data_IF_066411424955
#
_entry.id   IF_066411424955
#
_cell.length_a   1.000
_cell.length_b   1.000
_cell.length_c   1.000
_cell.angle_alpha   90.00
_cell.angle_beta   90.00
_cell.angle_gamma   90.00
#
_symmetry.space_group_name_H-M   'P 1'
#
loop_
_entity.id
_entity.type
_entity.pdbx_description
1 polymer ?
#
# COMPACT_ATOMS: atom_id res chain seq x y z
N UNK A 1 -9.48 5.68 -29.71
CA UNK A 1 -8.36 5.77 -29.25
C UNK A 1 -8.81 4.34 -28.26
N UNK A 2 -7.85 3.78 -28.09
CA UNK A 2 -8.13 2.39 -27.50
C UNK A 2 -7.86 2.52 -25.86
N UNK A 3 -7.93 1.32 -25.24
CA UNK A 3 -8.33 1.65 -23.86
C UNK A 3 -6.91 1.65 -23.13
N UNK A 4 -6.14 1.50 -23.60
CA UNK A 4 -4.74 1.77 -23.27
C UNK A 4 -4.19 3.19 -22.88
N UNK A 5 -4.35 4.19 -24.14
CA UNK A 5 -4.30 5.29 -24.37
C UNK A 5 -5.50 6.17 -23.93
N UNK A 6 -6.24 5.81 -23.06
CA UNK A 6 -7.61 6.77 -22.42
C UNK A 6 -6.62 6.49 -21.11
N UNK A 7 -6.12 5.19 -20.28
CA UNK A 7 -5.90 5.43 -19.37
C UNK A 7 -4.27 5.92 -18.88
N UNK A 8 -3.56 5.82 -20.40
CA UNK A 8 -1.98 6.25 -19.71
C UNK A 8 -2.68 7.65 -19.93
N UNK A 9 -3.55 8.34 -20.71
CA UNK A 9 -3.56 9.81 -20.88
C UNK A 9 -4.44 10.38 -20.16
N UNK A 10 -5.59 9.89 -19.71
CA UNK A 10 -6.42 10.99 -19.04
C UNK A 10 -6.70 10.46 -17.81
N UNK A 11 -6.84 8.81 -17.33
CA UNK A 11 -6.52 8.24 -16.03
C UNK A 11 -5.34 8.81 -14.61
N UNK A 12 -3.85 8.79 -15.52
CA UNK A 12 -3.02 9.12 -15.07
C UNK A 12 -2.59 10.38 -14.70
N UNK A 13 -3.55 11.58 -15.23
CA UNK A 13 -3.40 12.79 -15.03
C UNK A 13 -3.49 13.28 -13.60
N UNK A 14 -2.90 13.84 -13.48
CA UNK A 14 -2.74 14.52 -11.94
C UNK A 14 -3.93 15.17 -11.56
N UNK A 15 -4.57 15.89 -12.91
CA UNK A 15 -5.85 16.70 -12.87
C UNK A 15 -6.97 15.89 -12.36
N UNK A 16 -6.92 14.74 -13.12
CA UNK A 16 -8.25 13.73 -12.75
C UNK A 16 -7.93 12.86 -11.30
N UNK A 17 -6.54 12.56 -10.84
CA UNK A 17 -6.33 12.42 -9.56
C UNK A 17 -7.38 13.09 -8.43
N UNK A 18 -7.08 14.66 -8.82
CA UNK A 18 -7.32 15.90 -7.41
C UNK A 18 -8.93 15.90 -7.93
N UNK A 19 -9.49 15.39 -8.94
CA UNK A 19 -10.86 15.14 -9.30
C UNK A 19 -11.79 14.37 -8.97
N UNK A 20 -11.03 13.14 -8.79
CA UNK A 20 -11.47 12.06 -8.17
C UNK A 20 -11.44 12.39 -6.85
N UNK A 21 -10.21 13.05 -6.40
CA UNK A 21 -10.59 13.22 -4.51
C UNK A 21 -11.62 14.37 -4.38
N UNK A 22 -12.04 15.17 -5.14
CA UNK A 22 -12.35 15.97 -4.83
C UNK A 22 -14.27 15.68 -4.71
N UNK A 23 -14.27 15.02 -6.25
CA UNK A 23 -15.60 13.81 -5.42
C UNK A 23 -15.71 12.99 -5.11
N UNK A 24 -14.73 12.59 -4.82
CA UNK A 24 -15.30 11.55 -3.45
C UNK A 24 -15.58 12.38 -1.89
N UNK A 25 -14.70 13.50 -1.94
CA UNK A 25 -14.78 13.83 -0.50
C UNK A 25 -16.25 14.78 -0.73
N UNK A 26 -16.52 15.24 -2.13
CA UNK A 26 -18.51 15.86 -1.95
C UNK A 26 -19.38 15.05 -1.60
N UNK A 27 -19.00 14.13 -2.16
CA UNK A 27 -19.90 12.64 -2.09
C UNK A 27 -19.92 12.24 -0.92
N UNK A 28 -19.40 12.34 -0.25
CA UNK A 28 -18.85 12.13 1.07
C UNK A 28 -20.08 13.23 2.21
N UNK A 29 -19.97 14.30 1.84
CA UNK A 29 -20.22 15.57 2.88
C UNK A 29 -22.15 15.02 2.06
N UNK A 30 -22.00 15.11 0.95
CA UNK A 30 -23.64 14.92 0.64
C UNK A 30 -24.36 13.83 1.22
N UNK A 31 -23.67 12.59 1.07
CA UNK A 31 -24.39 11.59 2.07
C UNK A 31 -24.55 11.57 3.06
N UNK A 32 -23.82 12.02 3.91
CA UNK A 32 -23.68 12.46 5.32
C UNK A 32 -24.38 13.45 6.14
N UNK A 33 -24.89 14.32 5.37
CA UNK A 33 -26.22 15.46 6.11
C UNK A 33 -27.13 14.58 6.70
N UNK A 34 -27.84 13.59 6.03
CA UNK A 34 -28.99 12.85 6.69
C UNK A 34 -28.04 11.46 7.73
N UNK A 35 -27.16 11.60 8.27
CA UNK A 35 -26.29 11.12 9.21
C UNK A 35 -26.53 9.35 9.06
N UNK A 36 -27.44 8.99 8.33
CA UNK A 36 -27.59 7.83 7.84
C UNK A 36 -27.39 7.37 6.17
N UNK A 37 -26.37 7.07 5.93
CA UNK A 37 -26.40 6.14 4.52
C UNK A 37 -27.36 5.04 4.32
N UNK A 38 -28.15 5.37 3.08
CA UNK A 38 -29.08 4.55 2.97
C UNK A 38 -27.92 3.25 2.19
N UNK A 39 -28.71 2.23 1.88
CA UNK A 39 -28.08 1.06 1.56
C UNK A 39 -27.49 1.42 -0.06
N UNK A 40 -28.44 1.92 -0.83
CA UNK A 40 -27.92 2.39 -2.33
C UNK A 40 -26.74 3.36 -2.64
N UNK A 41 -26.25 4.04 -1.25
CA UNK A 41 -25.52 5.20 -1.53
C UNK A 41 -24.26 4.27 -0.93
N UNK A 42 -24.05 3.37 -0.33
CA UNK A 42 -23.01 2.32 0.30
C UNK A 42 -22.91 1.44 -0.84
N UNK A 43 -23.92 1.01 -1.64
CA UNK A 43 -23.58 0.18 -2.70
C UNK A 43 -22.87 1.25 -3.94
N UNK A 44 -23.14 2.27 -4.31
CA UNK A 44 -22.65 3.43 -5.42
C UNK A 44 -21.08 4.16 -5.20
N UNK A 45 -21.00 4.30 -3.70
CA UNK A 45 -19.36 4.17 -2.63
C UNK A 45 -18.95 2.95 -3.05
N UNK A 46 -19.47 1.84 -2.67
CA UNK A 46 -18.28 0.81 -2.67
C UNK A 46 -18.27 -0.39 -4.31
N UNK A 47 -19.39 -0.30 -5.10
CA UNK A 47 -18.75 -0.78 -6.26
C UNK A 47 -17.78 0.33 -6.86
N UNK A 48 -17.93 1.65 -7.06
CA UNK A 48 -16.85 2.67 -7.36
C UNK A 48 -15.49 2.45 -7.13
N UNK A 49 -15.36 2.23 -5.71
CA UNK A 49 -14.13 1.73 -5.09
C UNK A 49 -13.55 0.69 -5.45
N UNK A 50 -14.56 -0.18 -5.39
CA UNK A 50 -14.15 -2.07 -6.22
C UNK A 50 -13.44 -2.06 -7.37
N UNK A 51 -14.25 -1.28 -8.51
CA UNK A 51 -14.02 -1.40 -9.99
C UNK A 51 -12.32 -0.50 -9.83
N UNK A 52 -12.57 1.13 -9.02
CA UNK A 52 -11.27 1.90 -9.44
C UNK A 52 -9.72 0.51 -8.84
N UNK A 53 -9.80 0.23 -7.67
CA UNK A 53 -8.78 -0.73 -7.15
C UNK A 53 -8.16 -2.12 -8.49
N UNK A 54 -9.42 -2.38 -8.73
CA UNK A 54 -9.22 -3.70 -9.47
C UNK A 54 -8.87 -3.23 -11.05
N UNK A 55 -9.35 -1.90 -11.57
CA UNK A 55 -8.58 -1.35 -12.83
C UNK A 55 -7.29 -1.21 -12.76
N UNK A 56 -6.73 -0.96 -11.12
CA UNK A 56 -5.47 -0.31 -11.27
C UNK A 56 -4.62 -1.68 -11.14
N UNK A 57 -5.61 -2.16 -10.62
CA UNK A 57 -4.49 -3.62 -10.36
C UNK A 57 -4.33 -5.03 -11.45
N UNK A 58 -5.18 -4.74 -12.43
CA UNK A 58 -5.48 -5.07 -14.09
C UNK A 58 -3.92 -4.29 -14.74
N UNK A 59 -4.23 -2.78 -14.61
CA UNK A 59 -3.22 -2.12 -15.37
C UNK A 59 -1.77 -2.64 -14.98
N UNK A 60 -1.83 -2.92 -13.68
CA UNK A 60 -0.30 -2.74 -12.84
C UNK A 60 0.14 -4.67 -13.55
N UNK A 61 -1.19 -4.89 -13.52
CA UNK A 61 -0.44 -6.74 -14.50
C UNK A 61 -0.05 -6.70 -15.70
N UNK A 62 -0.59 -5.64 -16.44
CA UNK A 62 -0.48 -5.43 -17.50
C UNK A 62 0.55 -4.87 -18.09
N UNK A 63 1.04 -3.90 -17.32
CA UNK A 63 2.63 -2.93 -17.05
C UNK A 63 3.67 -4.27 -16.92
N UNK A 64 3.39 -4.83 -16.03
CA UNK A 64 4.65 -5.91 -15.55
C UNK A 64 4.94 -6.97 -16.97
N UNK A 65 3.59 -7.49 -17.30
CA UNK A 65 3.81 -8.36 -18.48
C UNK A 65 4.56 -7.50 -19.42
N UNK A 66 4.50 -6.17 -20.16
CA UNK A 66 4.37 -5.67 -21.62
C UNK A 66 6.01 -4.86 -21.02
N UNK A 67 6.42 -4.66 -19.72
CA UNK A 67 7.81 -4.13 -19.75
C UNK A 67 8.69 -5.22 -19.28
N UNK A 68 9.71 -4.88 -20.57
CA UNK A 68 11.37 -5.77 -20.96
C UNK A 68 12.36 -4.86 -21.19
N UNK A 69 13.44 -5.13 -20.79
CA UNK A 69 15.09 -4.76 -20.64
C UNK A 69 15.02 -4.27 -19.33
N UNK A 70 14.67 -3.86 -18.46
CA UNK A 70 14.82 -3.48 -17.08
C UNK A 70 14.45 -4.87 -15.89
N UNK A 71 15.03 -5.50 -15.42
CA UNK A 71 14.34 -6.71 -14.56
C UNK A 71 13.23 -6.11 -12.91
N UNK A 72 14.12 -5.02 -12.75
CA UNK A 72 14.03 -3.97 -11.48
C UNK A 72 12.15 -3.60 -11.66
N UNK A 73 12.22 -3.04 -12.94
CA UNK A 73 10.77 -1.97 -13.02
C UNK A 73 9.55 -3.70 -12.74
N UNK A 74 10.10 -4.63 -13.38
CA UNK A 74 8.93 -6.09 -13.14
C UNK A 74 8.78 -5.97 -11.70
N UNK A 75 10.00 -6.41 -11.01
CA UNK A 75 10.04 -6.17 -9.56
C UNK A 75 8.87 -5.60 -8.73
N UNK A 76 9.28 -3.68 -9.00
CA UNK A 76 8.85 -3.06 -8.90
C UNK A 76 7.04 -3.31 -9.05
N UNK A 77 6.68 -3.70 -9.95
CA UNK A 77 4.86 -3.61 -10.04
C UNK A 77 4.47 -4.98 -9.33
N UNK A 78 5.19 -6.07 -9.15
CA UNK A 78 5.35 -7.01 -8.80
C UNK A 78 4.86 -6.53 -7.21
N UNK A 79 5.45 -5.92 -6.77
CA UNK A 79 5.21 -5.74 -4.98
C UNK A 79 4.34 -4.44 -5.22
N UNK A 80 4.17 -3.64 -6.15
CA UNK A 80 2.80 -2.47 -6.09
C UNK A 80 1.33 -3.76 -6.61
N UNK A 81 1.07 -4.80 -7.29
CA UNK A 81 0.65 -5.55 -7.56
C UNK A 81 -0.07 -6.89 -6.33
N UNK A 82 0.75 -7.06 -5.46
CA UNK A 82 0.59 -7.86 -4.11
C UNK A 82 0.14 -6.69 -3.68
N UNK A 83 0.18 -5.18 -3.40
CA UNK A 83 -0.15 -4.34 -2.25
C UNK A 83 -1.18 -3.72 -2.78
N UNK A 84 -1.65 -3.45 -3.97
CA UNK A 84 -3.00 -3.76 -4.61
C UNK A 84 -4.09 -4.79 -4.32
N UNK A 85 -3.62 -6.01 -4.58
CA UNK A 85 -4.40 -7.24 -4.57
C UNK A 85 -5.15 -7.10 -2.93
N UNK A 86 -4.41 -7.10 -1.94
CA UNK A 86 -4.24 -7.07 -0.53
C UNK A 86 -5.48 -6.07 0.33
N UNK A 87 -4.76 -4.85 -0.67
CA UNK A 87 -6.10 -3.70 -0.30
C UNK A 87 -7.51 -4.44 -1.09
N UNK A 88 -7.27 -4.50 -2.31
CA UNK A 88 -8.68 -4.48 -3.22
C UNK A 88 -9.34 -5.88 -2.46
N UNK A 89 -8.76 -7.27 -1.91
CA UNK A 89 -9.22 -8.24 -1.29
C UNK A 89 -10.08 -7.85 0.04
N UNK A 90 -9.28 -6.62 0.87
CA UNK A 90 -10.00 -6.17 2.43
C UNK A 90 -10.94 -5.05 1.86
N UNK A 91 -11.18 -4.44 0.48
CA UNK A 91 -11.83 -3.75 0.25
C UNK A 91 -13.20 -4.34 -0.33
N UNK A 92 -13.18 -5.35 -0.33
CA UNK A 92 -14.18 -6.40 -1.26
C UNK A 92 -15.09 -7.17 -0.19
N UNK A 93 -14.63 -7.64 1.12
CA UNK A 93 -14.71 -8.11 1.95
C UNK A 93 -15.26 -6.95 3.04
N UNK A 94 -14.74 -6.17 3.22
CA UNK A 94 -15.24 -5.10 4.17
C UNK A 94 -16.86 -4.54 3.34
N UNK A 95 -17.01 -4.78 2.19
CA UNK A 95 -18.39 -3.95 1.19
C UNK A 95 -19.10 -4.96 1.55
N UNK A 96 -18.47 -6.52 0.64
CA UNK A 96 -19.85 -7.34 1.30
C UNK A 96 -20.24 -7.55 2.48
N UNK A 97 -19.41 -7.57 3.90
CA UNK A 97 -19.97 -7.91 5.15
C UNK A 97 -20.76 -6.56 5.37
N UNK A 98 -20.52 -5.35 5.05
CA UNK A 98 -21.38 -4.18 5.31
C UNK A 98 -23.01 -4.06 4.33
N UNK A 99 -22.88 -4.74 3.07
CA UNK A 99 -24.15 -4.52 2.27
C UNK A 99 -24.91 -6.10 3.22
N UNK A 100 -24.25 -6.98 4.00
CA UNK A 100 -25.02 -7.88 4.33
C UNK A 100 -25.47 -7.49 5.95
N UNK A 101 -25.28 -6.74 6.33
CA UNK A 101 -25.47 -5.94 7.82
C UNK A 101 -24.13 -6.91 8.50
N UNK A 102 -23.31 -7.76 8.28
CA UNK A 102 -22.61 -8.30 9.30
C UNK A 102 -21.39 -7.58 9.65
N UNK A 103 -21.43 -6.62 9.18
CA UNK A 103 -20.62 -5.67 10.35
C UNK A 103 -21.03 -5.08 11.22
N UNK A 104 -20.67 -5.80 12.93
CA UNK A 104 -20.82 -4.86 14.02
C UNK A 104 -20.07 -4.04 14.41
N UNK A 105 -19.35 -3.48 14.06
CA UNK A 105 -18.01 -2.16 14.25
C UNK A 105 -18.76 -1.25 14.18
N UNK A 106 -19.67 -0.63 12.96
CA UNK A 106 -20.14 0.28 12.43
C UNK A 106 -22.16 0.49 12.74
N UNK A 107 -22.25 0.29 13.67
CA UNK A 107 -23.65 -0.03 13.97
C UNK A 107 -24.43 0.65 15.34
N UNK A 108 -23.41 1.30 15.88
CA UNK A 108 -24.34 1.91 17.23
C UNK A 108 -22.95 3.10 17.87
N UNK A 109 -22.17 3.90 17.22
CA UNK A 109 -21.69 5.29 17.40
C UNK A 109 -22.05 6.23 17.04
N UNK A 110 -22.69 7.32 18.07
CA UNK A 110 -22.77 8.55 17.50
C UNK A 110 -21.99 9.35 16.21
N UNK A 111 -20.53 8.75 16.25
CA UNK A 111 -19.89 8.99 15.43
C UNK A 111 -19.80 8.05 14.23
N UNK A 112 -20.40 6.97 14.17
CA UNK A 112 -19.44 6.15 13.32
C UNK A 112 -19.83 6.57 11.31
N UNK A 113 -20.83 7.37 11.61
CA UNK A 113 -20.94 8.01 10.05
C UNK A 113 -19.12 8.90 9.91
N UNK A 114 -18.71 9.64 10.41
CA UNK A 114 -17.99 10.74 10.38
C UNK A 114 -16.71 9.39 10.48
N UNK A 115 -15.95 8.54 10.83
CA UNK A 115 -15.14 7.88 10.92
C UNK A 115 -15.19 6.34 10.06
N UNK A 116 -16.54 6.18 8.89
CA UNK A 116 -16.68 5.73 8.09
C UNK A 116 -15.76 6.50 7.20
N UNK A 117 -16.73 7.43 7.12
CA UNK A 117 -16.39 8.78 5.53
C UNK A 117 -14.86 8.46 5.49
N UNK A 118 -14.19 9.40 7.15
CA UNK A 118 -12.70 9.06 6.72
C UNK A 118 -11.96 7.79 6.38
N UNK A 119 -12.35 6.62 6.62
CA UNK A 119 -12.45 5.57 6.20
C UNK A 119 -12.59 4.79 4.74
N UNK A 120 -13.25 6.06 4.03
CA UNK A 120 -13.59 5.61 2.91
C UNK A 120 -12.75 6.64 1.62
N UNK A 121 -12.45 8.01 2.66
CA UNK A 121 -11.48 9.03 1.74
C UNK A 121 -10.21 8.51 1.71
N UNK A 122 -9.28 7.51 2.74
CA UNK A 122 -7.96 6.98 3.25
C UNK A 122 -8.05 6.08 1.89
N UNK A 123 -9.14 5.04 1.56
CA UNK A 123 -9.14 4.27 0.89
C UNK A 123 -8.63 5.11 -0.87
N UNK A 124 -9.62 6.02 -1.27
CA UNK A 124 -9.61 6.65 -2.03
C UNK A 124 -7.78 7.22 -2.39
N UNK A 125 -7.55 8.12 -1.16
CA UNK A 125 -6.01 8.48 -1.08
C UNK A 125 -5.23 7.67 -1.70
N UNK A 126 -5.49 6.12 -1.11
CA UNK A 126 -4.12 5.49 -1.03
C UNK A 126 -4.62 5.15 -2.96
N UNK A 127 -5.56 4.61 -2.99
CA UNK A 127 -6.00 4.14 -4.81
C UNK A 127 -5.21 5.39 -5.76
N UNK A 128 -5.32 6.78 -5.41
CA UNK A 128 -5.18 7.78 -6.08
C UNK A 128 -3.35 8.02 -6.26
N UNK A 129 -3.22 7.97 -5.19
CA UNK A 129 -1.31 7.53 -4.75
C UNK A 129 -0.84 6.47 -5.27
N UNK A 130 -1.43 5.36 -5.30
CA UNK A 130 -0.83 3.98 -6.35
C UNK A 130 -0.98 4.46 -7.70
N UNK A 131 -2.29 4.81 -8.23
CA UNK A 131 -1.93 5.54 -10.01
C UNK A 131 -1.37 6.48 -10.01
N UNK A 132 -0.83 7.51 -9.23
CA UNK A 132 0.28 8.52 -8.90
C UNK A 132 1.45 7.75 -9.66
N UNK A 133 1.65 6.74 -8.19
CA UNK A 133 3.16 6.08 -7.99
C UNK A 133 3.21 5.49 -9.74
N UNK A 134 2.11 4.56 -9.77
CA UNK A 134 2.61 3.86 -11.47
C UNK A 134 2.56 4.82 -12.49
N UNK A 135 2.24 5.64 -12.94
CA UNK A 135 3.13 6.77 -13.58
C UNK A 135 4.09 6.72 -14.18
N UNK A 136 4.47 7.46 -12.55
CA UNK A 136 6.39 7.72 -12.50
C UNK A 136 7.04 6.50 -12.61
N UNK A 137 6.80 5.22 -12.19
CA UNK A 137 7.60 3.74 -12.01
C UNK A 137 7.71 3.41 -14.19
N UNK A 138 6.02 4.64 -14.52
CA UNK A 138 6.60 3.69 -15.93
C UNK A 138 7.33 4.67 -17.04
N UNK A 139 7.35 5.80 -16.25
CA UNK A 139 8.64 6.80 -16.56
C UNK A 139 10.13 6.66 -16.42
N UNK A 140 10.41 6.57 -15.00
CA UNK A 140 11.15 5.48 -14.63
C UNK A 140 11.83 4.48 -15.54
N UNK A 141 11.22 3.48 -16.05
CA UNK A 141 11.84 2.70 -16.58
C UNK A 141 11.71 2.75 -18.34
N UNK A 142 11.06 4.28 -19.15
CA UNK A 142 11.62 4.68 -20.26
C UNK A 142 12.83 5.57 -19.93
N UNK A 143 12.88 6.18 -18.94
CA UNK A 143 14.35 6.80 -18.48
C UNK A 143 15.35 5.80 -18.77
N UNK A 144 15.73 4.96 -17.69
CA UNK A 144 16.46 3.89 -17.85
C UNK A 144 16.63 2.93 -19.01
N UNK A 145 15.39 2.27 -19.47
CA UNK A 145 15.65 2.53 -21.45
C UNK A 145 16.43 2.91 -22.30
N UNK A 146 16.27 4.08 -21.68
CA UNK A 146 16.78 5.26 -23.06
C UNK A 146 17.90 5.36 -22.79
N UNK A 147 18.55 5.83 -21.42
CA UNK A 147 19.92 5.83 -21.13
C UNK A 147 20.27 4.46 -21.17
N UNK A 148 20.33 3.11 -21.06
CA UNK A 148 21.19 2.18 -21.51
C UNK A 148 21.10 1.97 -23.22
N UNK A 149 20.40 1.72 -23.73
CA UNK A 149 20.46 1.83 -24.57
C UNK A 149 21.11 2.73 -25.38
N UNK A 150 21.91 4.18 -25.24
CA UNK A 150 22.01 4.93 -25.47
C UNK A 150 24.39 4.32 -25.30
N UNK A 151 24.10 3.93 -24.67
CA UNK A 151 24.97 3.98 -23.71
C UNK A 151 25.72 2.36 -23.90
N UNK A 152 24.80 1.10 -24.53
CA UNK A 152 25.47 -0.04 -25.07
C UNK A 152 25.76 -1.30 -24.26
N UNK A 153 26.27 -1.03 -22.88
CA UNK A 153 27.30 -1.65 -21.71
C UNK A 153 26.48 -2.43 -20.63
N UNK A 154 25.36 -2.29 -20.76
CA UNK A 154 24.84 -2.79 -19.14
C UNK A 154 24.23 -3.96 -19.14
N UNK A 155 23.77 -4.25 -20.25
CA UNK A 155 22.87 -5.43 -20.27
C UNK A 155 23.67 -6.69 -19.75
N UNK A 156 24.70 -6.52 -19.19
CA UNK A 156 25.68 -7.49 -19.21
C UNK A 156 25.90 -7.90 -17.16
N UNK A 157 25.85 -6.28 -16.39
CA UNK A 157 26.15 -6.11 -15.61
C UNK A 157 25.31 -6.57 -13.97
N UNK A 158 24.14 -6.99 -14.41
CA UNK A 158 23.16 -7.47 -13.23
C UNK A 158 23.48 -8.10 -12.50
N UNK A 159 23.91 -9.30 -12.25
CA UNK A 159 24.72 -10.23 -11.31
C UNK A 159 25.32 -9.60 -10.63
N UNK A 160 26.72 -8.92 -11.02
CA UNK A 160 28.25 -9.03 -10.33
C UNK A 160 28.42 -8.01 -9.60
N UNK A 161 27.58 -6.75 -10.13
CA UNK A 161 28.48 -5.25 -9.29
C UNK A 161 27.44 -5.21 -7.94
N UNK A 162 27.88 -5.93 -7.13
CA UNK A 162 27.31 -5.45 -5.86
C UNK A 162 28.54 -4.96 -4.93
N UNK A 163 28.84 -3.83 -4.60
CA UNK A 163 30.00 -3.48 -3.95
C UNK A 163 28.74 -4.59 -2.01
N UNK A 164 29.71 -5.20 -1.46
CA UNK A 164 29.90 -6.22 -0.49
C UNK A 164 29.12 -5.43 0.78
N UNK A 165 28.14 -5.70 0.99
CA UNK A 165 27.19 -5.33 1.94
C UNK A 165 28.86 -5.20 3.16
N UNK A 166 28.49 -3.94 3.91
CA UNK A 166 29.06 -3.66 4.77
C UNK A 166 28.64 -5.14 6.24
N UNK A 167 29.84 -5.42 6.76
CA UNK A 167 29.84 -6.62 7.50
C UNK A 167 28.97 -5.89 8.62
N UNK A 168 27.82 -6.82 9.33
CA UNK A 168 26.72 -6.44 10.07
C UNK A 168 27.52 -5.94 11.23
N UNK A 169 28.68 -5.39 11.52
CA UNK A 169 29.43 -5.29 12.77
C UNK A 169 29.69 -4.03 12.20
N UNK A 170 29.94 -3.23 11.35
CA UNK A 170 30.25 -2.38 10.57
C UNK A 170 28.81 -1.41 10.01
N UNK A 171 27.73 -1.82 11.00
CA UNK A 171 26.53 -0.91 10.28
C UNK A 171 25.80 -0.51 11.86
N UNK A 172 25.67 1.40 10.97
CA UNK A 172 24.61 1.62 12.81
C UNK A 172 23.73 1.16 12.89
N UNK A 173 23.17 1.22 13.98
CA UNK A 173 21.90 0.74 14.73
C UNK A 173 20.64 0.69 13.83
N UNK A 174 20.68 1.82 13.06
CA UNK A 174 19.32 2.84 12.43
C UNK A 174 19.42 1.37 10.75
N UNK A 175 21.08 1.50 10.28
CA UNK A 175 21.06 0.31 9.22
C UNK A 175 20.72 -0.62 9.64
N UNK A 176 21.23 -1.59 10.54
CA UNK A 176 21.09 -2.32 11.41
C UNK A 176 19.71 -2.93 10.97
N UNK A 177 18.96 -2.28 11.60
CA UNK A 177 17.21 -2.36 11.62
C UNK A 177 16.61 -2.14 10.49
N UNK A 178 17.07 -1.51 9.42
CA UNK A 178 16.51 -1.28 8.17
C UNK A 178 17.02 -2.12 7.41
N UNK A 179 18.11 -3.05 7.59
CA UNK A 179 18.32 -4.21 6.90
C UNK A 179 17.69 -5.45 6.96
N UNK A 180 17.71 -5.58 8.61
CA UNK A 180 16.46 -6.19 9.51
C UNK A 180 15.38 -6.62 8.87
N UNK A 181 14.73 -5.38 8.73
CA UNK A 181 13.01 -5.04 8.78
C UNK A 181 13.50 -5.38 6.77
N UNK A 182 14.02 -5.11 6.15
CA UNK A 182 14.04 -4.90 4.67
C UNK A 182 14.91 -6.73 4.10
N UNK A 183 14.30 -7.74 4.83
CA UNK A 183 15.31 -8.97 4.80
C UNK A 183 13.56 -10.14 4.42
N UNK A 184 13.44 -10.60 3.70
CA UNK A 184 12.76 -11.47 2.72
C UNK A 184 11.88 -12.39 3.94
N UNK A 185 13.08 -12.82 4.15
CA UNK A 185 12.81 -14.41 5.31
C UNK A 185 12.17 -13.18 6.39
N UNK A 186 12.60 -11.90 7.46
CA UNK A 186 12.44 -11.21 8.62
C UNK A 186 10.72 -11.35 8.24
N UNK A 187 10.20 -11.03 6.89
CA UNK A 187 9.10 -10.50 6.36
C UNK A 187 8.22 -12.01 7.07
N UNK A 188 8.33 -13.19 5.60
CA UNK A 188 7.57 -14.58 5.95
C UNK A 188 7.71 -14.47 7.36
N UNK A 189 8.17 -14.48 8.42
CA UNK A 189 8.37 -14.75 9.57
C UNK A 189 7.26 -14.31 10.21
N UNK A 190 7.41 -12.84 10.00
CA UNK A 190 6.13 -11.48 10.58
C UNK A 190 4.78 -11.76 10.33
N UNK A 191 4.59 -12.00 8.93
CA UNK A 191 3.25 -12.87 8.14
C UNK A 191 2.85 -14.23 8.98
N UNK A 192 4.05 -15.03 8.96
CA UNK A 192 3.61 -16.41 9.62
C UNK A 192 3.02 -15.95 11.09
N UNK A 193 3.74 -15.22 11.98
CA UNK A 193 3.77 -14.94 13.34
C UNK A 193 2.53 -14.10 13.41
N UNK A 194 2.34 -13.43 12.75
CA UNK A 194 0.73 -12.94 12.37
C UNK A 194 -0.49 -13.48 12.30
N UNK A 195 -0.36 -14.76 11.63
CA UNK A 195 -0.98 -15.50 10.90
C UNK A 195 -1.40 -16.56 12.67
N UNK A 196 -0.03 -17.07 12.89
CA UNK A 196 -0.31 -17.93 14.16
C UNK A 196 -1.16 -17.43 15.33
N UNK A 197 -0.84 -16.19 15.39
CA UNK A 197 -1.53 -15.10 16.35
C UNK A 197 -2.56 -15.48 16.53
N UNK A 198 -3.54 -14.44 15.02
CA UNK A 198 -5.24 -14.37 14.86
C UNK A 198 -5.61 -15.99 14.99
N UNK A 199 -4.71 -16.71 14.83
CA UNK A 199 -5.71 -18.06 14.13
C UNK A 199 -5.84 -18.34 16.28
N UNK A 200 -4.70 -18.41 17.01
CA UNK A 200 -5.01 -18.44 18.32
C UNK A 200 -5.77 -18.03 18.80
N UNK A 201 -5.93 -16.48 18.55
CA UNK A 201 -7.07 -15.31 19.78
C UNK A 201 -7.84 -15.70 18.96
N UNK A 202 -8.51 -16.02 18.17
CA UNK A 202 -9.92 -16.26 17.52
C UNK A 202 -10.40 -17.72 17.76
N UNK A 203 -9.75 -18.71 18.15
CA UNK A 203 -10.05 -20.04 18.08
C UNK A 203 -11.03 -20.32 19.11
N UNK A 204 -11.61 -19.33 20.11
CA UNK A 204 -12.15 -19.76 21.05
C UNK A 204 -13.69 -18.51 20.83
N UNK A 205 -13.55 -18.18 19.29
CA UNK A 205 -14.10 -17.43 18.66
C UNK A 205 -14.95 -15.89 19.78
N UNK A 206 -13.89 -15.55 20.49
CA UNK A 206 -14.23 -14.34 21.69
C UNK A 206 -12.84 -13.64 21.90
N UNK A 207 -12.95 -12.59 20.85
CA UNK A 207 -11.41 -11.73 21.04
C UNK A 207 -11.51 -10.65 22.36
N UNK A 208 -11.02 -10.91 23.37
CA UNK A 208 -11.15 -9.85 24.32
C UNK A 208 -10.51 -8.81 24.11
N UNK A 209 -10.87 -7.58 25.02
CA UNK A 209 -10.17 -6.33 24.62
C UNK A 209 -8.59 -6.04 24.72
N UNK A 210 -7.74 -7.00 25.65
CA UNK A 210 -6.54 -6.80 25.11
C UNK A 210 -6.06 -7.52 24.14
N UNK A 211 -6.24 -9.08 23.49
CA UNK A 211 -5.90 -8.99 22.38
C UNK A 211 -5.86 -8.32 20.89
N UNK A 212 -7.18 -7.22 20.97
CA UNK A 212 -7.75 -6.71 19.86
C UNK A 212 -7.08 -5.41 20.39
N UNK A 213 -6.11 -5.21 21.22
CA UNK A 213 -5.49 -4.29 21.42
C UNK A 213 -4.08 -4.52 21.24
N UNK A 214 -3.93 -5.46 21.53
CA UNK A 214 -2.45 -6.17 20.75
C UNK A 214 -2.01 -6.26 19.32
N UNK A 215 -3.21 -6.64 18.74
CA UNK A 215 -3.42 -6.46 17.51
C UNK A 215 -3.11 -5.19 16.78
N UNK A 216 -4.36 -4.05 17.58
CA UNK A 216 -3.76 -2.95 16.38
C UNK A 216 -2.58 -2.41 16.78
N UNK A 217 -1.71 -2.13 17.93
CA UNK A 217 -0.62 -1.81 18.47
C UNK A 217 0.18 -2.30 17.51
N UNK A 218 0.20 -3.80 17.25
CA UNK A 218 1.25 -4.36 16.42
C UNK A 218 0.99 -3.80 15.20
N UNK A 219 0.09 -3.63 14.28
CA UNK A 219 -0.07 -3.15 13.16
C UNK A 219 0.06 -1.99 12.95
N UNK A 220 -0.29 -0.61 13.93
CA UNK A 220 -0.09 0.35 14.27
C UNK A 220 1.82 0.51 13.87
N UNK A 221 2.28 0.10 15.15
CA UNK A 221 4.12 0.17 14.80
C UNK A 221 4.27 -0.32 13.66
N UNK A 222 4.38 -1.10 12.95
CA UNK A 222 4.62 -1.85 11.78
C UNK A 222 4.04 -1.22 11.00
N UNK A 223 2.71 -0.12 10.39
CA UNK A 223 2.67 0.56 9.09
C UNK A 223 3.70 1.73 9.25
N UNK A 224 3.77 2.40 10.91
CA UNK A 224 4.59 3.76 11.26
C UNK A 224 6.37 3.65 10.74
N UNK A 225 6.61 2.22 11.09
CA UNK A 225 8.01 1.95 11.11
C UNK A 225 8.04 1.81 9.39
N UNK A 226 7.08 1.54 8.69
CA UNK A 226 7.09 1.04 7.07
C UNK A 226 7.68 2.93 6.64
N UNK A 227 6.71 3.68 7.43
CA UNK A 227 6.02 5.32 6.52
C UNK A 227 7.53 5.82 7.52
N UNK A 228 8.43 5.53 7.99
CA UNK A 228 9.66 5.86 8.42
C UNK A 228 10.79 5.59 8.04
N UNK A 229 10.89 4.15 7.62
CA UNK A 229 12.00 3.46 6.46
C UNK A 229 11.33 4.74 5.08
N UNK A 230 10.48 4.50 4.52
CA UNK A 230 10.57 5.19 3.13
C UNK A 230 10.81 6.68 3.19
N UNK A 231 10.35 7.28 4.60
CA UNK A 231 10.77 9.06 4.39
C UNK A 231 12.22 9.18 4.41
N UNK A 232 13.12 7.84 5.07
CA UNK A 232 14.74 7.37 5.26
C UNK A 232 15.42 7.61 3.89
N UNK A 233 14.52 6.93 3.55
CA UNK A 233 14.99 6.50 2.22
C UNK A 233 15.08 7.32 0.75
N UNK A 234 13.50 7.36 0.74
CA UNK A 234 13.36 9.06 -0.26
C UNK A 234 13.96 10.39 0.13
N UNK A 235 14.26 10.58 1.28
CA UNK A 235 15.39 11.64 1.24
C UNK A 235 17.14 11.80 1.27
N UNK A 236 17.01 9.98 0.99
CA UNK A 236 18.75 9.68 0.63
C UNK A 236 18.89 9.96 -1.45
N UNK A 237 17.59 9.85 -1.92
CA UNK A 237 17.25 9.16 -3.08
C UNK A 237 16.82 10.72 -3.87
N UNK A 238 17.06 11.63 -3.43
CA UNK A 238 16.44 12.56 -3.95
C UNK A 238 17.28 13.09 -5.74
N UNK A 239 18.16 13.08 -6.33
CA UNK A 239 19.08 13.23 -7.28
C UNK A 239 18.41 12.64 -8.55
N UNK A 240 17.54 11.57 -8.56
CA UNK A 240 16.35 11.17 -9.52
C UNK A 240 14.86 10.99 -9.25
N UNK A 241 14.61 12.82 -9.90
CA UNK A 241 13.10 13.13 -9.72
C UNK A 241 11.99 12.23 -9.68
N UNK A 242 12.10 11.27 -10.88
CA UNK A 242 10.89 10.49 -11.15
C UNK A 242 10.93 9.30 -9.90
N UNK A 243 12.00 8.79 -9.13
CA UNK A 243 11.99 8.00 -8.25
C UNK A 243 11.32 8.75 -6.90
N UNK A 244 11.71 10.07 -6.64
CA UNK A 244 11.27 10.88 -5.74
C UNK A 244 9.51 10.84 -5.65
N UNK A 245 9.06 11.32 -6.69
CA UNK A 245 7.49 11.27 -6.85
C UNK A 245 7.03 9.68 -6.93
N UNK A 246 7.69 8.61 -7.01
CA UNK A 246 7.40 7.97 -6.83
C UNK A 246 7.17 7.19 -5.15
N UNK A 247 8.25 7.27 -4.47
CA UNK A 247 8.13 7.52 -3.05
C UNK A 247 6.74 8.24 -2.62
N UNK A 248 6.92 9.82 -3.17
CA UNK A 248 5.40 10.69 -2.37
C UNK A 248 4.42 9.99 -2.28
N UNK A 249 4.07 8.69 -3.82
CA UNK A 249 3.24 8.49 -3.80
C UNK A 249 2.60 7.26 -3.35
N UNK A 250 3.68 6.60 -2.63
CA UNK A 250 3.81 5.58 -1.69
C UNK A 250 3.81 5.88 -0.43
N UNK A 251 4.24 6.69 -0.11
CA UNK A 251 4.40 7.70 1.00
C UNK A 251 2.78 7.89 1.69
N UNK A 252 2.35 8.90 0.47
CA UNK A 252 0.97 9.40 0.82
C UNK A 252 -0.06 8.14 0.95
N UNK A 253 0.14 7.10 0.26
CA UNK A 253 -0.65 5.37 0.09
C UNK A 253 -0.65 5.03 1.53
N UNK A 254 0.85 4.76 1.97
CA UNK A 254 1.00 4.23 3.27
C UNK A 254 0.22 5.16 4.63
N UNK A 255 0.33 5.98 4.39
CA UNK A 255 -0.22 7.57 5.23
C UNK A 255 -1.42 7.27 5.57
N UNK A 256 -1.85 7.08 3.80
CA UNK A 256 -4.12 6.62 4.20
C UNK A 256 -4.44 5.48 4.91
N UNK A 257 -3.72 4.66 4.67
CA UNK A 257 -3.77 3.19 5.04
C UNK A 257 -3.26 3.46 6.88
N UNK A 258 -2.29 4.01 7.24
CA UNK A 258 -1.98 4.56 8.70
C UNK A 258 -3.28 4.83 9.32
N UNK A 259 -3.70 5.90 8.78
CA UNK A 259 -5.00 6.57 9.02
C UNK A 259 -6.21 5.69 9.10
N UNK A 260 -6.58 5.25 8.22
CA UNK A 260 -8.06 3.95 7.60
C UNK A 260 -7.76 3.16 9.20
N UNK A 261 -6.20 2.41 9.33
CA UNK A 261 -6.05 1.13 10.49
C UNK A 261 -6.42 2.05 12.13
N UNK A 262 -6.16 3.03 12.08
CA UNK A 262 -5.99 3.65 13.31
C UNK A 262 -7.13 3.99 13.90
N UNK A 263 -7.97 4.68 12.54
CA UNK A 263 -9.86 4.93 12.69
C UNK A 263 -10.43 3.82 12.80
N UNK A 264 -9.80 2.73 12.09
CA UNK A 264 -10.62 1.11 12.51
C UNK A 264 -10.51 0.99 13.83
N UNK A 265 -9.22 0.35 14.11
CA UNK A 265 -9.30 0.38 15.77
C UNK A 265 -9.63 1.31 17.06
N UNK A 266 -9.63 2.53 16.56
CA UNK A 266 -10.14 3.32 17.72
C UNK A 266 -11.68 3.05 17.79
N UNK A 267 -12.54 2.90 16.43
CA UNK A 267 -13.87 2.55 17.01
C UNK A 267 -13.77 1.23 17.72
N UNK A 268 -12.93 0.69 17.57
CA UNK A 268 -13.41 -1.06 17.47
C UNK A 268 -12.84 -0.71 18.84
N UNK A 269 -11.70 -0.23 19.95
CA UNK A 269 -11.43 -0.34 21.37
C UNK A 269 -12.37 0.72 21.66
N UNK A 270 -13.56 1.64 21.21
CA UNK A 270 -14.25 2.36 22.07
C UNK A 270 -15.23 1.03 22.20
N UNK A 271 -15.71 0.56 20.92
CA UNK A 271 -17.41 -0.28 21.59
C UNK A 271 -16.77 -1.57 22.37
N UNK A 272 -15.46 -1.91 22.38
CA UNK A 272 -15.03 -3.36 22.96
C UNK A 272 -14.93 -2.24 24.81
N UNK A 273 -15.25 -1.22 24.83
CA UNK A 273 -15.39 -0.90 26.18
C UNK A 273 -16.79 -0.35 26.63
N UNK A 274 -17.79 -0.57 25.54
CA UNK A 274 -19.24 -0.52 26.51
C UNK A 274 -19.83 -1.72 26.72
N UNK A 275 -18.80 -2.84 26.63
CA UNK A 275 -19.67 -4.15 27.32
C UNK A 275 -20.74 -4.22 26.71
N UNK A 276 -21.29 -3.78 24.99
CA UNK A 276 -22.42 -4.70 24.61
C UNK A 276 -22.53 -6.37 24.01
N UNK A 277 -23.09 -6.66 24.89
CA UNK A 277 -23.37 -8.09 24.24
C UNK A 277 -23.82 -8.59 23.51
N UNK A 278 -22.86 -9.25 22.73
CA UNK A 278 -22.95 -10.10 21.05
C UNK A 278 -23.64 -11.30 20.91
N UNK A 279 -24.91 -11.32 20.09
CA UNK A 279 -25.14 -12.58 19.82
C UNK A 279 -24.20 -12.73 18.33
N UNK A 280 -22.75 -13.76 18.83
CA UNK A 280 -21.98 -13.32 17.47
C UNK A 280 -22.02 -14.56 16.48
N UNK A 281 -22.04 -13.74 15.02
CA UNK A 281 -22.29 -15.07 13.90
C UNK A 281 -20.90 -15.51 13.11
N UNK A 282 -20.69 -16.98 13.14
CA UNK A 282 -19.29 -17.10 13.16
C UNK A 282 -18.53 -16.47 11.70
N UNK A 283 -19.33 -15.94 11.02
CA UNK A 283 -18.75 -15.75 9.30
C UNK A 283 -17.98 -14.02 9.86
N UNK A 284 -18.22 -13.70 10.48
CA UNK A 284 -17.64 -11.90 10.92
C UNK A 284 -16.03 -12.74 11.27
N UNK A 285 -16.06 -13.57 12.24
CA UNK A 285 -14.33 -14.05 13.05
C UNK A 285 -13.66 -14.20 11.55
N UNK A 286 -13.93 -15.25 10.62
CA UNK A 286 -13.37 -15.33 9.20
C UNK A 286 -12.74 -14.01 8.63
N UNK A 287 -13.49 -13.77 8.42
CA UNK A 287 -13.76 -12.15 7.33
C UNK A 287 -12.90 -11.17 8.38
N UNK A 288 -12.73 -10.98 9.39
CA UNK A 288 -12.05 -10.18 10.26
C UNK A 288 -10.61 -10.55 10.41
N UNK A 289 -10.23 -11.70 10.50
CA UNK A 289 -9.26 -12.22 10.13
C UNK A 289 -8.53 -11.73 8.77
N UNK A 290 -9.11 -12.18 8.11
CA UNK A 290 -8.58 -12.30 6.59
C UNK A 290 -8.29 -10.96 6.28
N UNK A 291 -9.23 -9.43 7.13
CA UNK A 291 -8.89 -8.17 6.45
C UNK A 291 -7.59 -8.00 7.88
N UNK A 292 -7.61 -8.48 8.68
CA UNK A 292 -6.68 -8.65 9.33
C UNK A 292 -5.22 -9.28 8.29
N UNK A 293 -5.27 -10.28 7.95
CA UNK A 293 -3.89 -10.91 6.78
C UNK A 293 -3.61 -10.13 5.88
N UNK A 294 -5.05 -8.93 5.17
CA UNK A 294 -4.87 -8.19 3.85
C UNK A 294 -3.71 -7.08 4.35
N UNK A 295 -3.82 -6.55 5.42
CA UNK A 295 -3.45 -5.78 5.76
C UNK A 295 -1.54 -5.95 6.47
N UNK A 296 -1.78 -6.81 6.87
CA UNK A 296 -0.04 -7.34 7.45
C UNK A 296 0.54 -7.80 5.95
N UNK A 297 0.05 -8.22 4.97
CA UNK A 297 0.39 -8.54 3.60
C UNK A 297 1.23 -6.98 2.92
N UNK A 298 0.25 -6.10 3.15
CA UNK A 298 0.04 -4.87 2.11
C UNK A 298 1.66 -4.40 2.66
N UNK A 299 1.45 -4.50 4.58
CA UNK A 299 2.51 -3.50 5.31
C UNK A 299 3.64 -4.36 4.50
N UNK A 300 4.09 -5.62 4.60
CA UNK A 300 5.10 -6.43 4.22
C UNK A 300 5.06 -6.17 2.93
N UNK A 301 4.27 -6.14 1.87
CA UNK A 301 4.74 -5.83 0.48
C UNK A 301 5.09 -4.38 -0.34
N UNK A 302 5.05 -3.67 0.76
CA UNK A 302 5.03 -2.29 1.01
C UNK A 302 6.57 -2.25 1.61
N UNK A 303 7.17 -3.22 1.89
CA UNK A 303 8.41 -2.88 2.82
C UNK A 303 9.40 -3.57 1.81
N UNK A 304 9.08 -4.46 0.84
CA UNK A 304 9.66 -5.50 -0.09
C UNK A 304 9.60 -4.15 -1.69
N UNK A 305 8.61 -3.47 -1.46
CA UNK A 305 8.79 -2.54 -2.52
C UNK A 305 9.71 -1.30 -2.23
N UNK A 306 10.02 -1.40 -1.08
CA UNK A 306 10.79 0.04 -1.07
C UNK A 306 12.43 -0.64 -1.08
N UNK A 307 12.57 -1.95 -0.80
CA UNK A 307 13.78 -2.08 -1.00
C UNK A 307 13.90 -2.29 -2.79
N UNK A 308 13.25 -3.12 -3.58
CA UNK A 308 12.95 -2.55 -5.21
C UNK A 308 13.34 -1.49 -5.64
N UNK A 309 12.55 -0.29 -4.96
CA UNK A 309 12.92 1.04 -5.30
C UNK A 309 14.45 1.66 -5.33
N UNK A 310 15.22 0.93 -3.89
CA UNK A 310 16.17 1.31 -3.32
C UNK A 310 17.33 0.91 -4.52
N UNK A 311 17.33 -0.18 -4.93
CA UNK A 311 17.51 -1.24 -5.56
C UNK A 311 17.89 -0.55 -7.23
N UNK A 312 16.19 0.05 -7.52
CA UNK A 312 16.22 1.25 -8.67
C UNK A 312 17.30 2.02 -8.86
N UNK A 313 17.43 2.53 -7.59
CA UNK A 313 18.23 4.07 -7.40
C UNK A 313 19.61 3.56 -7.44
N UNK A 314 20.45 2.54 -7.06
CA UNK A 314 21.41 2.37 -6.91
C UNK A 314 22.04 1.96 -8.32
N UNK A 315 21.47 0.97 -8.78
CA UNK A 315 21.18 1.14 -10.35
C UNK A 315 21.36 2.08 -11.26
N UNK A 316 20.77 3.03 -10.99
CA UNK A 316 20.87 4.33 -12.03
C UNK A 316 21.72 5.30 -11.65
N UNK A 317 22.00 5.48 -10.26
CA UNK A 317 23.33 6.04 -9.94
C UNK A 317 24.93 5.67 -10.18
N UNK A 318 24.62 4.00 -10.59
CA UNK A 318 26.02 3.30 -11.28
C UNK A 318 26.02 3.81 -12.84
N UNK A 319 24.79 3.80 -13.42
CA UNK A 319 24.53 4.56 -14.83
C UNK A 319 25.25 5.30 -14.79
N UNK A 320 24.47 6.55 -14.36
CA UNK A 320 25.11 7.82 -14.45
C UNK A 320 26.06 8.15 -13.68
N UNK A 321 27.09 7.41 -13.30
CA UNK A 321 28.57 7.57 -12.45
C UNK A 321 29.12 7.56 -13.81
N UNK A 322 29.25 6.07 -14.44
CA UNK A 322 29.95 5.62 -15.45
C UNK A 322 29.81 6.50 -16.57
N UNK A 323 28.29 7.33 -16.97
CA UNK A 323 28.61 8.13 -17.83
C UNK A 323 29.54 9.67 -17.63
N UNK A 324 29.70 10.09 -16.19
CA UNK A 324 30.13 11.64 -16.10
C UNK A 324 31.51 11.38 -15.80
N UNK A 325 32.24 9.86 -16.14
CA UNK A 325 33.51 9.57 -16.04
C UNK A 325 34.31 9.79 -17.32
N UNK A 326 33.30 9.57 -18.63
CA UNK A 326 33.57 10.18 -20.20
C UNK A 326 33.80 11.39 -20.44
N UNK A 327 33.55 12.12 -19.85
CA UNK A 327 33.79 13.44 -19.88
C UNK A 327 34.61 14.28 -19.53
N UNK A 328 35.49 13.64 -19.03
CA UNK A 328 36.78 14.58 -18.74
C UNK A 328 38.55 14.31 -19.62
N UNK A 329 38.37 15.15 -20.26
CA UNK A 329 39.53 15.00 -21.03
C UNK A 329 40.52 15.27 -20.53
#
# INVERSE_FOLDING_TARGET
MGMKGFFEKVVLDGRTLIAILIVAILWRIFISIDENIALWESLCSGIAIIMLGWVIFAYTCHMFKIQKGWPISNWIYEAIAISMVSINVYVLIYYVMRWFKLLHVEAYLPLDFIFRDVRYIAIVVFYCAMLWSLKYVNKMHEDYISESKEKAFLHILSPYLYPTAKKLREMNVRELISTVLTDERTLLVVVGIAFLWRTAISFDYNITKGESVCSGIAIFVLGWLLFTLLVIISARQRDWLDLAKVYHGIIVGVTAINIYVLVYYAMRWYRLSEEVVEAFVPLDYIFRDVRFFAVVIFYCAAIVLSKFLKRAYDEYSLVSASAGAKTRP
#
